data_IF_563358637386
#
_entry.id   IF_563358637386
#
_cell.length_a   1.000
_cell.length_b   1.000
_cell.length_c   1.000
_cell.angle_alpha   90.00
_cell.angle_beta   90.00
_cell.angle_gamma   90.00
#
_symmetry.space_group_name_H-M   'P 1'
#
loop_
_entity.id
_entity.type
_entity.pdbx_description
1 polymer ?
#
# COMPACT_ATOMS: atom_id res chain seq x y z
N UNK A 1 -4.39 -8.97 1.43
CA UNK A 1 -5.32 -8.15 0.36
C UNK A 1 -4.49 -7.58 -0.66
N UNK A 2 -4.40 -7.69 -1.52
CA UNK A 2 -3.28 -7.61 -2.96
C UNK A 2 -4.45 -6.54 -4.24
N UNK A 3 -4.63 -5.35 -4.07
CA UNK A 3 -4.76 -4.44 -4.82
C UNK A 3 -4.17 -3.64 -5.80
N UNK A 4 -4.32 -3.70 -6.89
CA UNK A 4 -3.65 -2.59 -8.42
C UNK A 4 -4.23 -1.86 -8.45
N UNK A 5 -3.91 -0.59 -8.56
CA UNK A 5 -4.57 0.84 -9.46
C UNK A 5 -3.06 0.81 -11.04
N UNK A 6 -4.21 1.33 -11.63
CA UNK A 6 -3.46 1.64 -12.82
C UNK A 6 -4.62 2.93 -13.46
N UNK A 7 -4.62 3.97 -13.57
CA UNK A 7 -5.82 5.22 -13.58
C UNK A 7 -6.40 4.50 -15.02
N UNK A 8 -8.07 4.19 -15.18
CA UNK A 8 -9.13 4.56 -13.94
C UNK A 8 -9.29 3.38 -13.56
N UNK A 9 -8.31 2.31 -13.76
CA UNK A 9 -8.64 1.11 -13.16
C UNK A 9 -8.41 0.70 -11.60
N UNK A 10 -8.91 -0.03 -11.07
CA UNK A 10 -8.99 -1.20 -9.18
C UNK A 10 -8.67 -2.63 -9.90
N UNK A 11 -8.02 -3.42 -9.86
CA UNK A 11 -7.81 -4.90 -9.47
C UNK A 11 -7.73 -5.10 -8.43
N UNK A 12 -8.98 -6.17 -7.31
CA UNK A 12 -8.84 -6.97 -6.54
C UNK A 12 -8.54 -8.22 -6.52
N UNK A 13 -6.92 -8.53 -6.29
CA UNK A 13 -6.68 -10.15 -6.48
C UNK A 13 -7.86 -10.93 -5.48
N UNK A 14 -8.01 -10.82 -4.27
CA UNK A 14 -8.72 -11.45 -3.29
C UNK A 14 -10.14 -11.83 -3.75
N UNK A 15 -10.78 -10.27 -4.42
CA UNK A 15 -12.00 -10.60 -4.89
C UNK A 15 -12.50 -11.09 -6.44
N UNK A 16 -10.99 -10.90 -7.62
CA UNK A 16 -11.40 -11.46 -8.52
C UNK A 16 -11.78 -10.31 -9.39
N UNK A 17 -12.08 -9.02 -8.91
CA UNK A 17 -12.75 -7.91 -9.34
C UNK A 17 -11.98 -6.59 -10.09
N UNK A 18 -12.43 -6.70 -11.14
CA UNK A 18 -11.84 -5.16 -11.98
C UNK A 18 -12.90 -4.21 -12.42
N UNK A 19 -12.84 -3.53 -11.71
CA UNK A 19 -13.28 -1.85 -11.77
C UNK A 19 -12.40 -0.82 -12.77
N UNK A 20 -13.86 0.18 -13.14
CA UNK A 20 -13.39 1.39 -13.75
C UNK A 20 -13.97 2.39 -13.13
N UNK A 21 -13.15 3.31 -11.99
CA UNK A 21 -14.06 4.03 -11.31
C UNK A 21 -14.99 3.31 -10.31
N UNK A 22 -16.42 3.33 -9.88
CA UNK A 22 -16.93 2.49 -9.74
C UNK A 22 -17.45 1.56 -10.62
N UNK A 23 -17.59 1.42 -11.50
CA UNK A 23 -17.65 0.43 -12.11
C UNK A 23 -17.16 -0.64 -12.34
N UNK A 24 -18.04 -1.72 -12.20
CA UNK A 24 -17.41 -3.68 -11.83
C UNK A 24 -17.27 -3.85 -13.27
N UNK A 25 -16.06 -4.42 -13.97
CA UNK A 25 -15.87 -4.28 -15.23
C UNK A 25 -15.78 -6.36 -14.76
N UNK A 26 -16.84 -7.12 -15.48
CA UNK A 26 -16.74 -8.33 -15.30
C UNK A 26 -16.01 -9.13 -16.10
N UNK A 27 -14.24 -9.48 -15.90
CA UNK A 27 -13.43 -10.61 -16.44
C UNK A 27 -13.89 -11.95 -16.59
N UNK A 28 -13.69 -12.84 -17.68
CA UNK A 28 -13.54 -14.44 -17.37
C UNK A 28 -12.50 -14.62 -16.92
N UNK A 29 -12.59 -15.84 -16.47
CA UNK A 29 -11.44 -16.31 -14.84
C UNK A 29 -10.02 -16.19 -15.64
N UNK A 30 -9.75 -16.64 -17.06
CA UNK A 30 -8.55 -16.89 -17.71
C UNK A 30 -7.72 -15.30 -17.84
N UNK A 31 -9.12 -14.28 -18.14
CA UNK A 31 -8.59 -13.34 -18.89
C UNK A 31 -7.83 -12.30 -17.33
N UNK A 32 -8.67 -12.02 -15.87
CA UNK A 32 -8.55 -11.96 -15.11
C UNK A 32 -6.74 -12.85 -14.59
N UNK A 33 -6.60 -13.37 -14.36
CA UNK A 33 -5.52 -14.34 -14.43
C UNK A 33 -4.27 -13.87 -14.91
N UNK A 34 -4.70 -13.65 -16.63
CA UNK A 34 -3.88 -13.04 -17.46
C UNK A 34 -3.46 -11.53 -17.09
N UNK A 35 -4.04 -11.29 -16.68
CA UNK A 35 -4.41 -8.98 -16.17
C UNK A 35 -3.32 -9.17 -14.77
N UNK A 36 -3.55 -10.20 -14.05
CA UNK A 36 -2.82 -10.32 -12.69
C UNK A 36 -1.17 -10.45 -12.93
N UNK A 37 -1.03 -11.58 -13.88
CA UNK A 37 0.30 -11.68 -13.58
C UNK A 37 0.92 -10.85 -14.43
N UNK A 38 0.44 -10.47 -15.65
CA UNK A 38 0.94 -9.15 -16.29
C UNK A 38 1.26 -8.09 -15.59
N UNK A 39 0.63 -7.83 -14.13
CA UNK A 39 0.70 -6.30 -13.95
C UNK A 39 2.10 -6.87 -12.72
N UNK A 40 2.08 -8.64 -12.54
CA UNK A 40 3.15 -8.58 -11.07
C UNK A 40 4.29 -8.58 -11.87
N UNK A 41 4.48 -8.88 -13.44
CA UNK A 41 5.63 -9.04 -13.98
C UNK A 41 5.42 -7.33 -15.01
N UNK A 42 5.29 -6.33 -13.84
CA UNK A 42 4.90 -5.16 -15.02
C UNK A 42 6.56 -4.69 -15.52
N UNK A 43 6.88 -3.70 -16.88
CA UNK A 43 8.19 -3.52 -17.08
C UNK A 43 8.76 -4.54 -17.42
N UNK A 44 8.53 -5.71 -17.50
CA UNK A 44 8.86 -6.94 -18.60
C UNK A 44 8.31 -8.09 -19.48
N UNK A 45 8.84 -7.94 -20.36
CA UNK A 45 8.10 -8.82 -21.31
C UNK A 45 8.26 -10.38 -21.39
N UNK A 46 7.02 -10.77 -20.98
CA UNK A 46 6.15 -11.75 -21.19
C UNK A 46 5.64 -12.87 -22.15
N UNK A 47 6.73 -13.93 -22.81
CA UNK A 47 6.29 -14.46 -23.54
C UNK A 47 4.78 -15.26 -24.21
N UNK A 48 4.56 -16.03 -24.91
CA UNK A 48 3.33 -16.44 -25.15
C UNK A 48 3.55 -17.95 -24.79
N UNK A 49 4.65 -18.57 -24.68
CA UNK A 49 5.06 -20.06 -24.12
C UNK A 49 4.65 -19.70 -22.37
N UNK A 50 5.22 -18.64 -22.07
CA UNK A 50 5.56 -18.13 -20.17
C UNK A 50 3.75 -17.94 -19.92
N UNK A 51 3.41 -17.17 -20.99
CA UNK A 51 1.72 -17.37 -20.52
C UNK A 51 0.81 -18.64 -20.72
N UNK A 52 1.06 -19.32 -21.42
CA UNK A 52 0.73 -20.80 -21.69
C UNK A 52 0.99 -21.73 -20.10
N UNK A 53 2.51 -21.68 -19.67
CA UNK A 53 2.43 -22.72 -18.69
C UNK A 53 1.85 -21.77 -17.36
N UNK A 54 1.89 -20.88 -17.52
CA UNK A 54 1.56 -19.96 -16.02
C UNK A 54 0.20 -19.87 -16.01
N UNK A 55 -0.84 -19.62 -16.67
CA UNK A 55 -2.10 -19.32 -16.42
C UNK A 55 -3.01 -20.64 -16.96
N UNK A 56 -2.33 -21.29 -17.93
CA UNK A 56 -3.07 -22.41 -18.59
C UNK A 56 -2.31 -24.13 -18.34
N UNK A 57 -1.80 -23.82 -16.58
CA UNK A 57 -0.93 -25.07 -16.53
C UNK A 57 -1.84 -26.75 -16.65
N UNK A 58 -2.88 -26.71 -16.06
CA UNK A 58 -3.38 -27.90 -16.58
C UNK A 58 -4.70 -27.90 -18.10
N UNK A 59 -4.52 -26.87 -18.85
CA UNK A 59 -5.65 -27.24 -20.08
C UNK A 59 -4.19 -26.71 -21.04
N UNK A 60 -4.69 -28.01 -22.13
CA UNK A 60 -3.78 -27.64 -23.52
C UNK A 60 -4.72 -26.94 -24.15
N UNK A 61 -3.79 -25.78 -24.20
CA UNK A 61 -4.23 -24.72 -25.37
C UNK A 61 -3.38 -24.00 -26.20
N UNK A 62 -3.92 -23.44 -27.38
CA UNK A 62 -3.08 -22.85 -28.42
C UNK A 62 -2.52 -21.26 -28.38
N UNK A 63 -1.09 -21.14 -28.43
CA UNK A 63 -0.79 -19.39 -28.59
C UNK A 63 -1.87 -18.46 -29.67
N UNK A 64 -2.90 -19.04 -30.20
CA UNK A 64 -4.10 -18.53 -30.47
C UNK A 64 -4.87 -18.12 -29.21
N UNK A 65 -4.80 -19.07 -28.18
CA UNK A 65 -5.93 -18.35 -26.87
C UNK A 65 -5.44 -17.42 -26.39
N UNK A 66 -4.42 -17.20 -26.16
CA UNK A 66 -3.64 -16.37 -25.52
C UNK A 66 -3.46 -14.72 -26.06
N UNK A 67 -3.67 -14.67 -27.30
CA UNK A 67 -3.96 -13.61 -28.24
C UNK A 67 -5.23 -13.41 -28.33
N UNK A 68 -6.51 -14.11 -28.28
CA UNK A 68 -7.63 -13.60 -28.06
C UNK A 68 -8.13 -13.79 -26.51
N UNK A 69 -7.33 -13.66 -25.56
CA UNK A 69 -7.68 -13.47 -24.30
C UNK A 69 -6.93 -12.18 -23.91
N UNK A 70 -5.64 -11.77 -24.66
CA UNK A 70 -5.20 -10.31 -24.70
C UNK A 70 -5.90 -9.37 -25.10
N UNK A 71 -6.73 -9.65 -26.15
CA UNK A 71 -7.97 -8.86 -27.42
C UNK A 71 -8.79 -8.81 -26.49
N UNK A 72 -9.45 -9.78 -25.46
CA UNK A 72 -10.69 -9.32 -24.50
C UNK A 72 -10.43 -8.73 -23.57
N UNK A 73 -9.08 -8.49 -23.09
CA UNK A 73 -8.49 -7.60 -22.05
C UNK A 73 -8.06 -6.22 -22.44
N UNK A 74 -8.08 -6.31 -24.06
CA UNK A 74 -7.98 -5.09 -24.15
C UNK A 74 -9.32 -4.49 -24.31
N UNK A 75 -10.09 -4.78 -24.59
CA UNK A 75 -11.34 -4.53 -25.20
C UNK A 75 -11.86 -4.10 -23.74
N UNK A 76 -11.71 -4.79 -22.37
CA UNK A 76 -12.05 -4.91 -21.17
C UNK A 76 -11.57 -3.61 -20.68
N UNK A 77 -10.28 -3.23 -21.15
CA UNK A 77 -9.56 -2.41 -20.55
C UNK A 77 -9.83 -0.78 -21.34
N UNK A 78 -10.28 -0.95 -22.04
CA UNK A 78 -10.46 0.06 -23.74
C UNK A 78 -9.43 0.64 -24.39
N UNK A 79 -8.16 -0.52 -24.16
CA UNK A 79 -7.25 -0.24 -24.65
C UNK A 79 -7.10 -0.35 -26.06
N UNK A 80 -6.35 0.27 -26.77
CA UNK A 80 -6.10 1.03 -28.72
C UNK A 80 -5.16 -0.27 -28.60
N UNK A 81 -5.16 -1.48 -29.57
CA UNK A 81 -3.44 -1.96 -29.83
C UNK A 81 -2.99 -1.38 -30.95
N UNK A 82 -3.39 -0.31 -31.35
CA UNK A 82 -1.82 0.63 -32.22
C UNK A 82 -2.04 1.67 -31.67
N UNK A 83 -2.41 2.46 -30.39
CA UNK A 83 -2.15 3.26 -29.30
C UNK A 83 -1.78 2.77 -28.04
N UNK A 84 -1.40 1.67 -27.42
CA UNK A 84 -1.62 0.71 -26.17
C UNK A 84 -0.97 1.32 -24.88
N UNK A 85 -2.17 1.75 -24.12
CA UNK A 85 -2.04 2.36 -22.51
C UNK A 85 -1.41 1.38 -21.91
N UNK A 86 -2.00 0.36 -22.16
CA UNK A 86 -2.20 -1.16 -20.74
C UNK A 86 -1.25 -2.14 -20.92
N UNK A 87 -1.32 -2.70 -21.87
CA UNK A 87 -1.15 -3.67 -23.08
C UNK A 87 -0.13 -3.96 -24.33
N UNK A 88 1.54 -3.49 -23.83
CA UNK A 88 2.10 -3.42 -24.79
C UNK A 88 2.13 -4.48 -25.69
N UNK A 89 2.10 -5.04 -27.03
CA UNK A 89 3.25 -6.26 -27.58
C UNK A 89 4.54 -5.56 -28.15
N UNK A 90 5.23 -6.98 -27.88
CA UNK A 90 6.39 -6.40 -28.16
C UNK A 90 6.66 -7.92 -29.41
N UNK A 91 6.67 -7.14 -30.92
CA UNK A 91 6.75 -7.99 -32.00
C UNK A 91 7.69 -9.24 -32.01
N UNK A 92 7.16 -10.89 -32.05
CA UNK A 92 7.59 -11.95 -32.28
C UNK A 92 8.33 -12.34 -31.00
N UNK A 93 7.68 -11.29 -29.49
CA UNK A 93 8.62 -11.90 -28.46
C UNK A 93 7.54 -12.34 -27.29
N UNK A 94 6.46 -11.24 -27.57
CA UNK A 94 5.06 -11.50 -26.30
C UNK A 94 4.61 -9.81 -25.94
N UNK A 95 4.20 -9.97 -24.44
CA UNK A 95 3.66 -8.82 -24.10
C UNK A 95 3.99 -8.32 -22.62
N UNK A 96 3.65 -7.29 -22.82
CA UNK A 96 4.02 -5.92 -21.55
C UNK A 96 2.96 -5.71 -21.44
N UNK A 97 2.79 -5.38 -19.56
CA UNK A 97 2.51 -4.61 -19.06
C UNK A 97 3.42 -2.84 -19.06
N UNK A 98 2.42 -2.23 -19.42
CA UNK A 98 3.05 -0.87 -19.57
C UNK A 98 2.36 0.01 -19.26
N UNK A 99 1.31 -0.10 -18.43
CA UNK A 99 0.20 0.68 -17.95
C UNK A 99 1.29 1.16 -16.77
N UNK A 100 0.91 2.53 -15.86
CA UNK A 100 1.24 2.99 -14.56
C UNK A 100 0.92 2.70 -13.71
N UNK A 101 1.02 1.84 -12.98
CA UNK A 101 0.58 0.57 -11.63
C UNK A 101 1.23 1.30 -10.56
N UNK A 102 0.11 2.41 -10.24
CA UNK A 102 0.16 2.48 -8.77
C UNK A 102 -0.38 1.12 -7.89
N UNK A 103 0.43 0.85 -6.69
CA UNK A 103 -0.36 -0.77 -6.11
C UNK A 103 -1.18 0.33 -5.03
N UNK A 104 -2.72 -0.15 -6.19
CA UNK A 104 -4.10 0.45 -4.86
C UNK A 104 -4.24 -1.06 -3.70
N UNK A 105 -2.96 -0.59 -2.94
CA UNK A 105 -3.36 -1.30 -1.57
C UNK A 105 -3.69 -0.01 -0.82
N UNK A 106 -4.11 1.09 -0.44
CA UNK A 106 -5.51 0.91 -0.04
C UNK A 106 -6.48 2.33 -1.02
N UNK A 107 -7.81 2.69 -0.86
CA UNK A 107 -8.21 4.10 -0.67
C UNK A 107 -6.87 4.98 0.33
N UNK A 108 -5.98 5.75 0.07
CA UNK A 108 -4.85 6.27 1.40
C UNK A 108 -5.61 6.43 1.97
N UNK A 109 -5.89 5.71 3.41
CA UNK A 109 -5.97 5.87 4.78
C UNK A 109 -4.86 7.15 5.19
N UNK A 110 -5.91 8.23 5.25
CA UNK A 110 -5.59 9.76 5.15
C UNK A 110 -4.07 9.73 5.62
N UNK A 111 -3.19 9.68 4.25
CA UNK A 111 -1.94 9.40 4.61
C UNK A 111 -1.27 10.23 5.85
N UNK A 112 -0.96 9.68 6.96
CA UNK A 112 0.05 10.51 7.69
C UNK A 112 0.30 10.29 8.87
N UNK A 113 -0.38 8.80 9.34
CA UNK A 113 0.16 8.28 10.32
C UNK A 113 2.00 8.86 10.97
N UNK A 114 2.11 9.58 11.46
CA UNK A 114 3.67 9.71 11.87
C UNK A 114 4.25 9.86 13.39
N UNK A 115 5.01 9.17 13.97
CA UNK A 115 5.67 9.70 14.95
C UNK A 115 6.39 11.37 14.33
N UNK A 116 5.82 12.01 15.59
CA UNK A 116 6.57 13.13 15.52
C UNK A 116 7.31 13.70 16.59
N UNK A 117 8.94 13.90 16.17
CA UNK A 117 9.91 14.01 17.46
C UNK A 117 10.29 15.35 17.31
N UNK A 118 10.02 16.14 17.89
CA UNK A 118 10.91 17.72 17.15
C UNK A 118 10.35 18.24 15.90
N UNK A 119 11.18 18.38 15.39
CA UNK A 119 11.31 18.81 13.58
C UNK A 119 11.42 17.71 12.98
N UNK A 120 11.48 16.61 13.37
CA UNK A 120 11.83 15.15 12.53
C UNK A 120 10.18 14.45 12.69
N UNK A 121 9.71 14.26 11.44
CA UNK A 121 8.87 12.91 11.32
C UNK A 121 8.97 11.96 10.63
N UNK A 122 8.32 10.63 11.48
CA UNK A 122 8.86 9.25 10.84
C UNK A 122 7.21 8.60 10.66
N UNK A 123 7.45 8.45 9.22
CA UNK A 123 6.15 7.98 8.60
C UNK A 123 5.68 6.40 9.24
N UNK A 124 4.61 6.47 9.40
CA UNK A 124 4.53 5.14 10.20
C UNK A 124 3.96 3.52 8.94
N UNK A 125 5.15 2.93 8.86
CA UNK A 125 4.59 1.74 7.69
C UNK A 125 3.69 0.88 8.17
N UNK A 126 3.07 0.13 7.36
CA UNK A 126 2.22 -1.01 7.56
C UNK A 126 3.02 -2.51 7.81
N UNK A 127 2.65 -3.15 8.52
CA UNK A 127 3.89 -4.32 9.75
C UNK A 127 4.15 -3.14 11.01
N UNK A 128 5.72 -4.02 11.18
CA UNK A 128 6.32 -3.79 12.32
C UNK A 128 7.37 -2.87 12.44
N UNK A 129 7.69 -2.02 12.70
CA UNK A 129 9.23 -0.72 12.99
C UNK A 129 9.45 -0.76 14.33
N UNK A 130 10.27 -0.82 14.48
CA UNK A 130 11.74 -0.73 15.77
C UNK A 130 12.03 0.53 16.08
N UNK A 131 11.31 0.94 17.07
CA UNK A 131 11.97 2.35 17.95
C UNK A 131 13.26 1.57 18.75
N UNK A 132 14.47 2.70 18.53
CA UNK A 132 15.29 1.92 19.26
C UNK A 132 16.52 3.53 19.23
N UNK A 133 18.06 2.84 19.86
CA UNK A 133 19.08 3.55 19.90
C UNK A 133 20.04 2.75 18.80
N UNK A 134 19.85 1.40 18.42
CA UNK A 134 20.11 0.54 17.16
C UNK A 134 20.40 0.83 15.96
N UNK A 135 21.50 0.40 15.29
CA UNK A 135 21.73 0.32 13.73
C UNK A 135 20.46 -0.08 12.98
N UNK A 136 19.40 -0.71 13.46
CA UNK A 136 18.69 -1.73 13.18
C UNK A 136 16.93 -0.80 13.47
N UNK A 137 17.14 0.03 13.80
CA UNK A 137 15.64 0.37 14.40
C UNK A 137 15.54 1.30 13.25
N UNK A 138 14.05 1.47 12.74
CA UNK A 138 13.37 1.93 11.89
C UNK A 138 13.60 3.48 12.57
N UNK A 139 12.86 3.63 13.64
CA UNK A 139 12.77 4.55 14.19
C UNK A 139 13.79 5.13 15.25
N UNK A 140 14.50 5.92 15.20
CA UNK A 140 16.40 5.92 15.74
C UNK A 140 15.64 7.36 16.68
N UNK A 141 15.91 6.74 17.46
CA UNK A 141 16.04 7.53 18.99
C UNK A 141 17.64 7.55 19.26
N UNK A 142 18.22 8.82 19.62
CA UNK A 142 19.66 8.49 19.84
C UNK A 142 20.08 9.10 21.47
N UNK A 143 19.77 8.21 21.91
CA UNK A 143 19.51 8.71 23.20
C UNK A 143 20.79 7.85 24.20
N UNK A 144 21.21 7.31 25.53
CA UNK A 144 21.87 6.79 26.55
C UNK A 144 20.80 6.07 27.10
N UNK A 145 19.56 7.00 27.24
CA UNK A 145 18.67 6.09 28.07
C UNK A 145 17.51 5.06 26.82
N UNK A 146 17.60 5.36 25.76
CA UNK A 146 17.05 4.11 25.00
C UNK A 146 17.77 2.81 24.52
N UNK A 147 17.02 2.20 24.39
CA UNK A 147 17.57 0.69 24.54
C UNK A 147 17.76 0.57 22.78
N UNK A 148 18.63 -0.23 22.80
CA UNK A 148 18.81 -0.95 21.22
C UNK A 148 17.39 -1.13 20.64
N UNK A 149 17.03 -1.78 21.02
CA UNK A 149 15.12 -2.28 20.69
C UNK A 149 14.87 -2.01 21.82
N UNK A 150 13.86 -0.82 21.66
CA UNK A 150 13.46 -0.03 23.13
C UNK A 150 11.51 -0.81 23.02
N UNK A 151 11.02 0.01 21.93
CA UNK A 151 10.02 -0.38 21.59
C UNK A 151 9.54 -0.81 20.02
N UNK A 152 8.11 -1.48 20.12
CA UNK A 152 8.09 -1.71 18.71
C UNK A 152 6.30 -1.17 18.51
N UNK A 153 6.51 -0.37 17.11
CA UNK A 153 5.21 0.37 16.95
C UNK A 153 4.83 -0.87 15.45
N UNK A 154 3.01 -1.19 15.54
CA UNK A 154 2.67 -2.30 14.72
C UNK A 154 1.67 -1.74 13.95
N UNK A 155 1.29 -1.42 12.66
CA UNK A 155 0.24 -0.89 12.17
C UNK A 155 -0.29 -1.85 11.46
N UNK A 156 -1.49 -2.37 12.02
CA UNK A 156 -2.59 -3.35 11.38
C UNK A 156 -3.88 -2.34 10.65
N UNK A 157 -3.90 -2.23 9.74
CA UNK A 157 -5.40 -1.94 9.06
C UNK A 157 -4.81 -0.18 9.85
N UNK A 158 -6.26 -0.26 10.01
CA UNK A 158 -6.39 1.17 11.58
C UNK A 158 -5.92 1.43 12.45
N UNK A 159 -5.31 -0.14 13.55
CA UNK A 159 -5.08 0.13 14.59
C UNK A 159 -3.57 0.21 14.54
N UNK A 160 -3.16 0.65 15.48
CA UNK A 160 -1.80 1.14 16.04
C UNK A 160 -1.18 1.08 17.48
N UNK A 161 -0.72 -0.35 17.29
CA UNK A 161 0.01 -1.42 18.75
C UNK A 161 1.09 -0.97 19.70
N UNK A 162 1.58 -0.21 20.35
CA UNK A 162 2.64 -0.16 20.55
C UNK A 162 2.71 -0.89 22.18
N UNK A 163 4.43 -1.55 21.58
CA UNK A 163 4.74 -2.76 22.74
C UNK A 163 5.96 -2.46 23.32
N UNK A 164 6.11 -2.31 24.69
CA UNK A 164 7.44 -2.51 24.81
C UNK A 164 8.54 -3.68 24.84
N UNK A 165 9.31 -3.35 24.52
CA UNK A 165 10.41 -4.55 24.08
C UNK A 165 11.43 -5.53 25.25
N UNK A 166 10.94 -5.27 26.68
CA UNK A 166 11.44 -4.83 27.57
C UNK A 166 12.70 -4.36 27.83
N UNK A 167 12.09 -3.08 27.62
CA UNK A 167 13.26 -1.83 27.65
C UNK A 167 13.84 -1.29 29.04
N UNK A 168 15.06 -1.32 29.29
CA UNK A 168 15.71 -1.04 30.37
C UNK A 168 14.64 0.57 31.24
N UNK A 169 14.05 1.54 30.44
CA UNK A 169 13.47 2.41 31.30
C UNK A 169 12.37 2.66 30.82
N UNK A 170 11.67 1.94 30.51
CA UNK A 170 10.27 1.60 30.22
C UNK A 170 10.05 2.56 29.13
N UNK A 171 8.82 2.02 28.46
CA UNK A 171 8.05 2.91 27.48
C UNK A 171 6.96 2.96 28.44
N UNK A 172 6.31 4.73 27.96
CA UNK A 172 5.22 5.27 28.93
C UNK A 172 4.14 5.93 27.85
N UNK A 173 3.13 6.04 27.91
CA UNK A 173 1.96 6.30 26.95
C UNK A 173 1.15 7.46 27.94
N UNK A 174 1.35 8.55 27.68
CA UNK A 174 0.33 9.71 28.14
C UNK A 174 1.28 10.04 29.64
N UNK A 175 1.99 9.36 30.12
CA UNK A 175 2.81 9.60 30.91
C UNK A 175 2.68 8.12 32.26
N UNK A 176 1.83 7.31 31.50
CA UNK A 176 1.54 6.44 31.98
C UNK A 176 2.49 5.16 31.50
N UNK A 177 3.28 4.33 32.88
CA UNK A 177 3.90 3.29 31.62
C UNK A 177 3.13 2.05 30.93
N UNK A 178 3.71 1.78 30.10
CA UNK A 178 3.18 0.44 29.17
C UNK A 178 3.23 -0.88 30.25
N UNK A 179 2.64 -2.13 29.83
CA UNK A 179 3.30 -3.18 30.50
C UNK A 179 2.64 -4.43 29.48
N UNK A 180 4.00 -4.01 28.43
CA UNK A 180 3.34 -5.25 27.04
C UNK A 180 2.86 -4.33 26.16
N UNK A 181 1.43 -4.68 25.02
CA UNK A 181 1.42 -3.60 23.96
C UNK A 181 0.24 -3.28 25.05
N UNK A 182 0.18 -1.97 24.13
CA UNK A 182 -1.43 -1.35 24.56
C UNK A 182 -1.81 -0.39 23.10
N UNK A 183 -2.57 -0.31 22.69
CA UNK A 183 -3.51 0.42 21.49
C UNK A 183 -3.40 1.56 21.62
N UNK A 184 -3.17 2.49 20.67
CA UNK A 184 -2.83 4.17 20.69
C UNK A 184 -3.27 4.94 19.55
N UNK A 185 -3.98 6.12 20.03
CA UNK A 185 -4.43 6.80 19.13
C UNK A 185 -3.73 8.02 18.89
N UNK A 186 -4.21 9.00 17.18
CA UNK A 186 -3.88 10.54 16.86
C UNK A 186 -3.58 11.29 17.96
N UNK A 187 -2.69 12.03 18.50
CA UNK A 187 -2.35 13.11 19.93
C UNK A 187 -1.61 12.32 20.80
N UNK A 188 -1.74 10.74 20.91
CA UNK A 188 -1.09 10.64 22.30
C UNK A 188 0.00 10.71 22.17
N UNK A 189 0.97 11.17 23.38
CA UNK A 189 2.28 11.13 23.41
C UNK A 189 2.72 10.01 24.16
N UNK A 190 4.29 9.81 23.34
CA UNK A 190 5.20 8.49 23.72
C UNK A 190 6.39 9.11 23.79
N UNK A 191 6.46 8.65 25.01
CA UNK A 191 7.89 8.78 26.15
C UNK A 191 8.55 7.59 26.42
N UNK A 192 9.89 7.59 25.43
CA UNK A 192 11.04 6.56 25.00
C UNK A 192 12.37 7.34 25.53
N UNK A 193 13.06 6.65 26.40
CA UNK A 193 14.23 7.35 26.95
C UNK A 193 14.33 8.86 27.40
N UNK A 194 13.81 9.17 27.96
CA UNK A 194 13.47 10.84 27.85
C UNK A 194 13.38 11.36 27.13
N UNK A 195 13.08 10.17 25.45
CA UNK A 195 12.66 11.78 24.49
C UNK A 195 11.05 11.48 24.21
N UNK A 196 10.39 12.56 23.96
CA UNK A 196 9.11 12.81 23.69
C UNK A 196 8.84 12.39 22.05
N UNK A 197 7.89 11.66 21.49
CA UNK A 197 6.69 11.42 20.49
C UNK A 197 5.55 11.88 20.08
N UNK A 198 4.87 12.50 19.19
CA UNK A 198 3.66 12.60 19.14
C UNK A 198 2.72 11.70 18.24
N UNK A 199 2.16 10.87 18.20
CA UNK A 199 1.37 9.73 17.26
C UNK A 199 0.89 10.82 16.68
N UNK A 200 1.16 11.69 15.09
CA UNK A 200 0.29 12.63 14.85
C UNK A 200 -0.73 11.81 13.85
N UNK A 201 -1.59 12.38 12.95
CA UNK A 201 -2.40 11.87 11.52
C UNK A 201 -3.12 13.40 11.86
N UNK A 202 -3.26 13.12 9.94
CA UNK A 202 -3.91 14.63 8.84
C UNK A 202 -5.58 14.48 9.28
N UNK A 203 -5.80 13.49 9.39
CA UNK A 203 -7.52 13.80 9.79
C UNK A 203 -7.99 14.15 11.04
N UNK A 204 -6.84 14.30 12.11
CA UNK A 204 -6.87 15.23 12.90
C UNK A 204 -6.95 16.62 13.20
N UNK A 205 -6.74 17.58 12.37
CA UNK A 205 -7.10 19.04 11.97
C UNK A 205 -8.51 18.98 11.34
N UNK A 206 -9.29 19.35 12.11
CA UNK A 206 -10.47 19.91 11.78
C UNK A 206 -10.67 21.43 11.06
N UNK A 207 -11.25 21.20 9.58
CA UNK A 207 -11.60 22.31 8.96
C UNK A 207 -11.48 23.30 9.44
N UNK A 208 -11.14 24.57 9.49
CA UNK A 208 -11.56 26.31 9.85
C UNK A 208 -12.76 26.08 8.53
N UNK A 209 -13.97 26.07 8.86
CA UNK A 209 -14.71 26.43 7.75
C UNK A 209 -14.38 28.31 7.60
N UNK A 210 -13.90 28.66 6.44
CA UNK A 210 -13.69 29.92 6.34
C UNK A 210 -14.83 31.09 6.49
N UNK A 211 -14.65 31.82 7.49
CA UNK A 211 -15.98 32.77 7.85
C UNK A 211 -16.56 33.48 6.74
N UNK A 212 -17.78 33.23 6.99
CA UNK A 212 -18.67 33.37 5.83
C UNK A 212 -19.14 35.21 6.10
N UNK A 213 -18.78 35.56 4.97
CA UNK A 213 -18.38 37.75 4.71
C UNK A 213 -20.14 37.35 4.25
N UNK A 214 -20.79 37.93 5.49
CA UNK A 214 -22.32 38.33 5.05
C UNK A 214 -22.26 39.68 4.58
N UNK A 215 -21.97 39.58 3.25
CA UNK A 215 -22.25 41.16 2.74
C UNK A 215 -23.68 41.29 2.76
N UNK A 216 -24.16 42.57 3.65
CA UNK A 216 -24.91 43.17 3.73
C UNK A 216 -26.11 43.91 2.24
N UNK A 217 -26.96 43.83 2.41
CA UNK A 217 -27.24 44.01 0.45
C UNK A 217 -27.43 45.58 0.45
#
# INVERSE_FOLDING_TARGET
MTTYLFEPFTVDVSAAELRKGDQKIALRPKCFDLLVYLIEHRGKVVSKEQLLEEIWRDVIVDEATVSRTIAALRAALEDDPAAPRYVGTVARRGYKFIGDVGDAAEPAPPEGYALIHGTKEYPLRRGSQVIGRGRDADIPLYTPATSRQHARIDLRGDEIVLTDLDSRHGTFVNGQRISGSVQITAGDQIEIGGERLILWSPSSETSPEPPSIHLPR
#
